data_IF_105087551571
#
_entry.id   IF_105087551571
#
_cell.length_a   1.000
_cell.length_b   1.000
_cell.length_c   1.000
_cell.angle_alpha   90.00
_cell.angle_beta   90.00
_cell.angle_gamma   90.00
#
_symmetry.space_group_name_H-M   'P 1'
#
loop_
_entity.id
_entity.type
_entity.pdbx_description
1 polymer ?
#
# COMPACT_ATOMS: atom_id res chain seq x y z
N UNK A 1 15.45 28.55 -40.25
CA UNK A 1 15.83 27.96 -38.69
C UNK A 1 14.51 27.74 -37.89
N UNK A 2 13.61 26.88 -37.75
CA UNK A 2 12.76 26.83 -36.73
C UNK A 2 13.10 26.00 -35.66
N UNK A 3 12.77 26.51 -34.40
CA UNK A 3 12.99 25.61 -33.01
C UNK A 3 11.36 25.31 -33.25
N UNK A 4 11.88 23.78 -33.38
CA UNK A 4 10.53 23.12 -33.00
C UNK A 4 10.49 22.97 -31.90
N UNK A 5 9.61 23.54 -31.06
CA UNK A 5 9.50 23.59 -29.32
C UNK A 5 8.22 22.18 -29.56
N UNK A 6 9.16 20.87 -29.54
CA UNK A 6 7.84 19.86 -28.97
C UNK A 6 7.28 20.40 -27.50
N UNK A 7 6.04 20.92 -27.50
CA UNK A 7 4.84 20.89 -26.46
C UNK A 7 5.42 19.20 -25.81
N UNK A 8 5.87 18.92 -25.08
CA UNK A 8 6.10 17.65 -23.98
C UNK A 8 4.34 17.73 -23.38
N UNK A 9 3.34 17.02 -24.45
CA UNK A 9 2.49 16.48 -23.77
C UNK A 9 2.22 15.98 -22.65
N UNK A 10 2.02 17.17 -21.08
CA UNK A 10 2.07 15.96 -20.04
C UNK A 10 0.90 15.06 -20.11
N UNK A 11 1.74 14.00 -20.39
CA UNK A 11 1.14 12.36 -19.78
C UNK A 11 0.68 12.26 -18.87
N UNK A 12 -0.82 11.52 -18.25
CA UNK A 12 -1.03 10.87 -17.56
C UNK A 12 0.11 9.99 -17.18
N UNK A 13 0.63 10.01 -15.38
CA UNK A 13 1.76 9.43 -14.62
C UNK A 13 1.97 8.02 -15.25
N UNK A 14 2.98 7.45 -15.33
CA UNK A 14 3.33 6.42 -15.75
C UNK A 14 2.68 5.18 -14.61
N UNK A 15 2.43 3.94 -15.12
CA UNK A 15 1.37 2.83 -14.47
C UNK A 15 2.59 2.42 -13.87
N UNK A 16 3.62 1.99 -13.70
CA UNK A 16 4.50 1.55 -13.23
C UNK A 16 5.30 2.15 -11.76
N UNK A 17 5.00 3.71 -11.91
CA UNK A 17 5.02 4.94 -11.21
C UNK A 17 3.83 4.98 -10.06
N UNK A 18 3.16 4.91 -11.03
CA UNK A 18 1.87 5.04 -9.68
C UNK A 18 1.73 3.92 -8.80
N UNK A 19 1.84 2.43 -9.57
CA UNK A 19 2.07 1.54 -8.44
C UNK A 19 2.95 1.23 -7.80
N UNK A 20 4.49 2.00 -7.45
CA UNK A 20 5.27 1.81 -6.96
C UNK A 20 5.06 3.04 -5.64
N UNK A 21 4.35 4.48 -6.11
CA UNK A 21 4.15 5.20 -5.26
C UNK A 21 3.14 4.54 -4.55
N UNK A 22 1.98 4.36 -4.68
CA UNK A 22 0.92 3.27 -4.48
C UNK A 22 1.27 1.89 -3.06
N UNK A 23 1.99 1.52 -3.58
CA UNK A 23 3.06 0.55 -2.81
C UNK A 23 3.88 0.99 -1.71
N UNK A 24 4.36 2.02 -1.71
CA UNK A 24 5.44 2.69 -0.84
C UNK A 24 4.55 3.29 0.39
N UNK A 25 3.36 3.97 0.10
CA UNK A 25 2.61 4.31 0.86
C UNK A 25 1.50 3.42 1.46
N UNK A 26 1.73 2.34 0.89
CA UNK A 26 0.74 1.25 1.38
C UNK A 26 1.77 0.14 2.48
N UNK A 27 3.27 0.62 2.27
CA UNK A 27 4.09 0.12 3.12
C UNK A 27 4.49 1.00 4.78
N UNK A 28 4.40 1.97 4.23
CA UNK A 28 4.70 3.15 4.89
C UNK A 28 3.17 3.39 6.25
N UNK A 29 2.01 3.18 5.69
CA UNK A 29 0.53 3.05 6.13
C UNK A 29 0.61 2.02 7.12
N UNK A 30 1.45 0.59 6.91
CA UNK A 30 1.44 -0.38 7.80
C UNK A 30 1.97 0.13 8.79
N UNK A 31 3.42 0.66 8.69
CA UNK A 31 4.28 0.85 9.61
C UNK A 31 3.23 1.77 10.44
N UNK A 32 2.86 2.83 10.40
CA UNK A 32 2.15 3.38 11.22
C UNK A 32 0.83 2.25 12.17
N UNK A 33 0.17 1.85 11.37
CA UNK A 33 -0.59 1.22 12.00
C UNK A 33 -0.39 0.31 12.66
N UNK A 34 0.42 -0.56 12.54
CA UNK A 34 1.63 -1.59 13.25
C UNK A 34 2.24 -0.46 14.28
N UNK A 35 2.58 0.30 14.82
CA UNK A 35 3.13 1.13 15.52
C UNK A 35 2.44 1.63 16.69
N UNK A 36 0.61 2.21 16.08
CA UNK A 36 -0.17 2.39 16.77
C UNK A 36 -1.09 1.36 17.40
N UNK A 37 -1.33 0.16 17.26
CA UNK A 37 -1.38 -1.27 17.52
C UNK A 37 -1.01 -1.36 18.29
N UNK A 38 0.52 -1.07 19.11
CA UNK A 38 1.35 -1.47 19.76
C UNK A 38 1.44 -0.26 21.12
N UNK A 39 1.08 0.71 20.51
CA UNK A 39 1.07 2.08 21.29
C UNK A 39 -0.22 1.75 22.21
N UNK A 40 -1.40 1.13 21.06
CA UNK A 40 -2.53 0.74 22.56
C UNK A 40 -2.64 0.00 22.42
N UNK A 41 -2.07 -0.96 22.85
CA UNK A 41 -2.08 -2.43 23.26
C UNK A 41 -2.81 -3.08 22.78
N UNK A 42 -3.55 -3.28 21.18
CA UNK A 42 -4.06 -4.52 20.75
C UNK A 42 -2.54 -5.19 19.56
N UNK A 43 -1.74 -4.83 20.13
CA UNK A 43 -0.44 -5.36 19.55
C UNK A 43 0.31 -5.94 20.72
N UNK A 44 1.47 -6.69 21.16
CA UNK A 44 1.97 -7.35 22.11
C UNK A 44 3.22 -6.45 22.51
N UNK A 45 3.89 -5.62 21.50
CA UNK A 45 5.04 -4.83 21.06
C UNK A 45 6.07 -5.66 21.29
N UNK A 46 6.18 -6.74 21.23
CA UNK A 46 7.58 -7.65 21.73
C UNK A 46 8.07 -8.25 20.36
N UNK A 47 9.05 -8.82 20.71
CA UNK A 47 9.92 -9.89 19.88
C UNK A 47 9.41 -10.15 18.73
N UNK A 48 7.91 -11.12 18.88
CA UNK A 48 7.03 -11.16 17.90
C UNK A 48 6.43 -10.67 16.82
N UNK A 49 6.51 -9.83 16.99
CA UNK A 49 6.37 -7.83 16.20
C UNK A 49 7.18 -7.65 15.13
N UNK A 50 8.28 -8.37 15.40
CA UNK A 50 9.62 -8.19 14.44
C UNK A 50 9.89 -9.62 13.36
N UNK A 51 8.45 -10.04 13.48
CA UNK A 51 8.19 -10.85 12.07
C UNK A 51 7.81 -9.63 11.14
N UNK A 52 7.17 -8.72 11.54
CA UNK A 52 6.36 -7.58 10.08
C UNK A 52 8.11 -7.63 9.39
N UNK A 53 9.01 -6.81 10.02
CA UNK A 53 10.32 -6.64 9.58
C UNK A 53 10.56 -7.25 8.20
N UNK A 54 10.81 -8.76 7.69
CA UNK A 54 11.00 -9.61 7.08
C UNK A 54 10.00 -9.25 5.67
N UNK A 55 8.57 -9.43 6.34
CA UNK A 55 7.34 -9.46 5.49
C UNK A 55 7.64 -7.99 5.03
N UNK A 56 7.71 -6.60 5.23
CA UNK A 56 7.59 -5.70 5.04
C UNK A 56 9.31 -5.16 3.71
N UNK A 57 10.66 -6.07 4.39
CA UNK A 57 11.53 -5.88 3.39
C UNK A 57 11.31 -6.63 1.93
N UNK A 58 10.45 -8.03 2.13
CA UNK A 58 10.59 -8.28 0.99
C UNK A 58 9.22 -7.66 -0.02
N UNK A 59 8.18 -7.15 0.90
CA UNK A 59 7.42 -6.39 0.01
C UNK A 59 8.27 -4.90 -0.51
N UNK A 60 8.66 -4.49 0.28
CA UNK A 60 9.71 -3.12 -0.37
C UNK A 60 10.28 -3.70 -1.54
N UNK A 61 11.18 -4.39 -1.33
CA UNK A 61 12.15 -5.20 -2.62
C UNK A 61 11.22 -5.56 -4.12
N UNK A 62 10.10 -6.49 -3.57
CA UNK A 62 9.25 -6.25 -4.92
C UNK A 62 8.60 -5.21 -5.66
N UNK A 63 8.59 -4.36 -4.70
CA UNK A 63 8.04 -2.65 -4.97
C UNK A 63 9.49 -1.63 -5.57
N UNK A 64 10.60 -1.67 -5.32
CA UNK A 64 11.55 -1.36 -5.59
C UNK A 64 12.27 -2.16 -6.80
N UNK A 65 12.87 -2.82 -6.74
CA UNK A 65 13.51 -3.87 -7.35
C UNK A 65 13.42 -4.55 -7.99
N UNK A 66 12.18 -5.39 -8.20
CA UNK A 66 11.56 -6.19 -9.02
C UNK A 66 10.33 -5.45 -9.98
N UNK A 67 10.39 -3.98 -9.87
CA UNK A 67 9.55 -2.84 -10.41
C UNK A 67 8.97 -3.76 -11.70
N UNK A 68 7.78 -3.47 -12.50
CA UNK A 68 8.38 -3.69 -13.58
C UNK A 68 7.81 -5.67 -14.44
N UNK A 69 8.34 -6.13 -13.13
CA UNK A 69 8.63 -7.66 -13.05
C UNK A 69 7.57 -8.43 -12.84
N UNK A 70 6.91 -9.94 -13.42
CA UNK A 70 6.27 -10.28 -13.25
C UNK A 70 5.95 -11.19 -11.54
N UNK A 71 7.09 -10.99 -10.87
CA UNK A 71 7.09 -11.68 -9.68
C UNK A 71 7.00 -10.59 -8.56
N UNK A 72 7.30 -9.31 -8.88
CA UNK A 72 7.16 -7.63 -8.73
C UNK A 72 5.63 -7.05 -8.42
N UNK A 73 4.71 -7.32 -9.27
CA UNK A 73 3.46 -7.58 -9.29
C UNK A 73 2.50 -8.10 -8.05
N UNK A 74 3.21 -9.70 -8.78
CA UNK A 74 2.69 -10.77 -7.37
C UNK A 74 3.57 -10.22 -6.17
N UNK A 75 4.26 -9.71 -5.78
CA UNK A 75 4.53 -9.80 -4.54
C UNK A 75 3.70 -8.30 -3.86
N UNK A 76 3.26 -7.25 -4.71
CA UNK A 76 2.77 -6.29 -4.36
C UNK A 76 1.31 -6.60 -4.30
N UNK A 77 1.09 -7.50 -5.19
CA UNK A 77 -0.80 -7.69 -4.78
C UNK A 77 -0.71 -8.57 -3.60
N UNK A 78 0.44 -9.61 -3.26
CA UNK A 78 0.17 -10.30 -1.88
C UNK A 78 0.42 -9.47 -0.52
N UNK A 79 0.94 -8.07 -0.65
CA UNK A 79 1.58 -7.00 0.43
C UNK A 79 -0.30 -6.48 0.49
N UNK A 80 -0.59 -5.73 -0.91
CA UNK A 80 -1.67 -5.24 -0.56
C UNK A 80 -3.16 -5.85 -0.39
N UNK A 81 -2.82 -7.51 -0.49
CA UNK A 81 -3.96 -8.18 0.65
C UNK A 81 -4.04 -8.06 1.76
N UNK A 82 -2.58 -8.29 2.09
CA UNK A 82 -2.51 -8.12 3.90
C UNK A 82 -2.77 -6.67 4.61
N UNK A 83 -2.53 -5.91 3.21
CA UNK A 83 -2.89 -3.97 3.61
C UNK A 83 -4.27 -3.83 3.88
N UNK A 84 -5.01 -4.71 3.25
CA UNK A 84 -6.37 -4.62 2.91
C UNK A 84 -7.17 -5.09 3.91
N UNK A 85 -6.50 -6.31 4.67
CA UNK A 85 -6.85 -6.73 5.18
C UNK A 85 -7.35 -5.96 7.20
N UNK A 86 -6.21 -5.52 7.00
CA UNK A 86 -6.02 -4.32 8.25
C UNK A 86 -7.04 -3.93 8.73
N UNK A 87 -7.96 -2.56 7.66
CA UNK A 87 -8.84 -1.77 7.57
C UNK A 87 -10.09 -2.87 8.10
N UNK A 88 -10.20 -4.02 7.56
CA UNK A 88 -11.23 -4.66 7.35
C UNK A 88 -11.63 -5.24 9.16
N UNK A 89 -10.60 -5.98 9.13
CA UNK A 89 -10.41 -6.60 10.80
C UNK A 89 -10.69 -5.36 11.77
N UNK A 90 -10.41 -4.43 11.81
CA UNK A 90 -10.24 -3.23 12.92
C UNK A 90 -11.32 -2.27 12.56
N UNK A 91 -12.19 -2.75 11.66
CA UNK A 91 -13.98 -2.03 11.14
C UNK A 91 -15.17 -3.17 11.32
N UNK A 92 -14.45 -4.37 11.32
CA UNK A 92 -15.47 -5.45 12.01
C UNK A 92 -15.80 -5.63 13.28
N UNK A 93 -17.24 -5.82 14.03
CA UNK A 93 -17.85 -5.86 14.63
C UNK A 93 -18.66 -4.25 15.23
N UNK A 94 -17.75 -4.28 16.24
CA UNK A 94 -17.59 -2.75 17.10
C UNK A 94 -17.33 -1.78 15.87
N UNK A 95 -16.28 -1.61 15.36
CA UNK A 95 -15.02 -1.04 14.78
C UNK A 95 -14.73 -0.17 15.32
N UNK A 96 -14.36 0.86 14.74
CA UNK A 96 -13.44 2.47 15.41
C UNK A 96 -14.31 3.49 15.26
N UNK A 97 -15.39 3.12 15.36
CA UNK A 97 -16.38 4.65 15.45
C UNK A 97 -17.04 4.64 17.11
N UNK A 98 -17.90 5.75 16.86
CA UNK A 98 -18.67 5.67 18.74
C UNK A 98 -18.97 4.29 19.15
N UNK A 99 -19.89 3.65 18.19
CA UNK A 99 -19.92 2.01 19.04
C UNK A 99 -18.54 1.16 19.65
N UNK A 100 -17.46 1.64 19.55
CA UNK A 100 -15.96 1.43 19.81
C UNK A 100 -15.43 2.23 20.75
N UNK A 101 -14.08 1.49 21.45
CA UNK A 101 -13.28 2.31 22.34
C UNK A 101 -12.14 3.30 21.64
N UNK A 102 -12.10 3.58 20.34
CA UNK A 102 -11.16 4.35 19.49
C UNK A 102 -11.69 5.16 19.27
N UNK A 103 -13.06 5.69 19.19
CA UNK A 103 -13.42 6.89 19.32
C UNK A 103 -13.21 7.93 19.58
N UNK A 104 -13.47 7.26 21.24
CA UNK A 104 -13.14 8.66 22.06
C UNK A 104 -11.79 8.38 22.97
N UNK A 105 -10.52 7.73 22.37
CA UNK A 105 -9.45 7.73 22.70
C UNK A 105 -8.86 9.34 21.80
N UNK A 106 -7.63 9.40 22.48
CA UNK A 106 -6.71 10.29 22.14
C UNK A 106 -5.68 9.77 21.25
N UNK A 107 -5.41 10.44 19.95
CA UNK A 107 -5.02 9.96 18.62
C UNK A 107 -6.43 9.09 17.58
N UNK A 108 -7.45 9.32 17.77
CA UNK A 108 -8.50 8.18 17.02
C UNK A 108 -8.34 8.95 15.80
N UNK A 109 -8.20 10.04 15.64
CA UNK A 109 -7.84 10.37 14.33
C UNK A 109 -7.27 9.97 13.35
N UNK A 110 -5.90 9.80 13.87
CA UNK A 110 -4.50 9.58 13.26
C UNK A 110 -5.04 7.89 12.76
N UNK A 111 -5.10 6.95 13.98
CA UNK A 111 -5.58 6.08 13.71
C UNK A 111 -6.49 5.52 12.63
N UNK A 112 -7.61 5.91 12.48
CA UNK A 112 -8.72 5.90 11.11
C UNK A 112 -8.51 6.19 9.98
N UNK A 113 -7.62 7.51 10.01
CA UNK A 113 -6.95 7.55 9.50
C UNK A 113 -6.08 7.32 8.65
N UNK A 114 -5.08 6.33 9.17
CA UNK A 114 -3.88 5.48 8.72
C UNK A 114 -4.98 3.93 7.94
N UNK A 115 -5.79 3.85 8.62
CA UNK A 115 -6.76 2.32 7.95
C UNK A 115 -7.27 2.97 6.61
N UNK A 116 -7.44 3.66 6.63
CA UNK A 116 -8.76 4.26 5.80
C UNK A 116 -7.43 4.58 4.64
N UNK A 117 -6.16 5.71 4.75
CA UNK A 117 -5.38 5.54 4.09
C UNK A 117 -5.06 4.51 3.34
N UNK A 118 -4.43 3.80 4.73
CA UNK A 118 -4.01 2.03 3.84
C UNK A 118 -4.91 1.34 2.82
N UNK A 119 -6.23 1.08 3.13
CA UNK A 119 -7.03 0.38 2.26
C UNK A 119 -7.44 1.63 0.90
N UNK A 120 -7.34 2.43 0.80
CA UNK A 120 -7.69 3.48 -0.31
C UNK A 120 -6.01 2.37 -1.39
N UNK A 121 -4.86 3.04 -0.77
CA UNK A 121 -3.37 3.14 -1.64
C UNK A 121 -3.29 1.13 -1.73
N UNK A 122 -3.72 0.52 -0.59
CA UNK A 122 -3.74 -1.30 -0.82
C UNK A 122 -4.75 -1.29 -1.97
N UNK A 123 -5.99 -1.05 -1.99
CA UNK A 123 -6.93 -1.06 -2.66
C UNK A 123 -6.67 -0.89 -4.70
N UNK A 124 -5.70 0.21 -4.65
CA UNK A 124 -5.53 0.89 -5.98
C UNK A 124 -4.26 -0.18 -6.33
N UNK A 125 -3.12 -0.29 -5.44
CA UNK A 125 -1.90 -1.58 -5.88
C UNK A 125 -2.81 -2.57 -6.44
N UNK A 126 -3.18 -3.75 -5.72
CA UNK A 126 -4.23 -4.64 -6.25
C UNK A 126 -5.15 -4.75 -7.63
N UNK A 127 -5.85 -3.02 -7.75
CA UNK A 127 -6.37 -3.01 -9.26
C UNK A 127 -5.27 -2.71 -9.94
N UNK A 128 -3.96 -2.10 -9.56
CA UNK A 128 -3.01 -1.94 -11.02
C UNK A 128 -2.53 -2.96 -10.83
N UNK A 129 -1.79 -3.76 -9.65
CA UNK A 129 -1.10 -5.26 -9.67
C UNK A 129 -1.88 -6.45 -11.07
N UNK A 130 -3.27 -6.41 -10.74
CA UNK A 130 -3.90 -7.56 -12.02
C UNK A 130 -3.87 -6.87 -13.06
N UNK A 131 -4.20 -5.18 -13.52
CA UNK A 131 -3.63 -4.95 -14.92
C UNK A 131 -2.23 -4.91 -15.27
N UNK A 132 -1.20 -4.49 -14.45
CA UNK A 132 0.10 -4.50 -14.97
C UNK A 132 0.66 -5.95 -16.28
N UNK A 133 0.18 -6.79 -15.57
CA UNK A 133 0.88 -7.85 -16.37
C UNK A 133 -0.11 -8.28 -18.14
N UNK A 134 -0.85 -7.88 -18.26
CA UNK A 134 -1.43 -7.17 -19.71
C UNK A 134 -0.62 -6.17 -20.53
N UNK A 135 -0.26 -5.16 -19.35
CA UNK A 135 0.04 -4.22 -20.72
C UNK A 135 1.76 -4.38 -20.96
N UNK A 136 2.37 -5.46 -20.24
CA UNK A 136 3.70 -6.15 -20.39
C UNK A 136 3.22 -6.59 -21.73
N UNK A 137 2.27 -7.26 -22.41
CA UNK A 137 2.52 -8.58 -23.41
C UNK A 137 2.61 -7.33 -24.59
N UNK A 138 1.75 -6.27 -24.20
CA UNK A 138 1.42 -5.14 -25.81
C UNK A 138 3.05 -4.54 -25.88
N UNK A 139 4.27 -4.81 -24.99
CA UNK A 139 5.16 -4.16 -25.73
C UNK A 139 6.41 -4.97 -26.00
N UNK A 140 6.31 -6.49 -26.40
CA UNK A 140 6.59 -7.65 -26.60
C UNK A 140 6.16 -7.84 -28.01
N UNK A 141 5.82 -7.37 -28.98
CA UNK A 141 5.98 -7.32 -30.60
C UNK A 141 7.31 -6.88 -31.00
N UNK A 142 8.33 -7.70 -30.65
CA UNK A 142 9.31 -7.40 -31.77
C UNK A 142 10.07 -8.55 -31.65
#
# INVERSE_FOLDING_TARGET
>A
MRHAQIQQEEYPMKYNVMLTVASLLSILFMTFHLTDDIVRGMEKGGVSNLVAVPILVVWLYGTLVLAERRSGYVIILLGSFLGLAVPVIHMMGKGVGVGGNIANSSGAFFFVWTLIALGVTALFSVILSVRGPWSLQWGQSR
#
